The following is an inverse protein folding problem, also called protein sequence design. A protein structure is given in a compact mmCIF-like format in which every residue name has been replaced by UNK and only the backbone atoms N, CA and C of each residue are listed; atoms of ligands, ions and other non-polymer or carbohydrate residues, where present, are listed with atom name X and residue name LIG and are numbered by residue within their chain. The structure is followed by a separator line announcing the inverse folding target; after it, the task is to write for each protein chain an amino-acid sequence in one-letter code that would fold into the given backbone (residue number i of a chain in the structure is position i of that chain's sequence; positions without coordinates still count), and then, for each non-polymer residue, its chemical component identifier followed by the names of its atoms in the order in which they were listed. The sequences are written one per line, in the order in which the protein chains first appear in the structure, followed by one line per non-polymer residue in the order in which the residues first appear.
data_IF_417028762886
#
_entry.id   IF_417028762886
#
_cell.length_a   1.000
_cell.length_b   1.000
_cell.length_c   1.000
_cell.angle_alpha   90.00
_cell.angle_beta   90.00
_cell.angle_gamma   90.00
#
_symmetry.space_group_name_H-M   'P 1'
#
loop_
_entity.id
_entity.type
_entity.pdbx_description
1 polymer ?
2 non-polymer ?
3 non-polymer ?
4 water ?
#
# COMPACT_ATOMS: atom_id res chain seq x y z
N UNK A 10 7.53 5.63 17.13
CA UNK A 10 8.35 4.97 16.05
C UNK A 10 7.67 3.82 15.28
N UNK A 11 7.85 3.90 13.97
CA UNK A 11 7.43 2.86 13.04
C UNK A 11 8.44 1.74 13.15
N UNK A 12 7.97 0.48 13.30
CA UNK A 12 8.90 -0.61 13.54
C UNK A 12 9.70 -1.04 12.31
N UNK A 13 10.88 -1.59 12.61
CA UNK A 13 11.78 -2.15 11.62
C UNK A 13 11.17 -3.47 11.16
N UNK A 14 11.54 -3.89 9.97
CA UNK A 14 11.17 -5.20 9.46
C UNK A 14 11.73 -6.32 10.32
N UNK A 15 11.05 -7.46 10.32
CA UNK A 15 11.45 -8.62 11.10
C UNK A 15 12.29 -9.58 10.30
N UNK A 16 12.34 -9.39 8.98
CA UNK A 16 13.09 -10.26 8.10
C UNK A 16 14.58 -10.00 8.10
N UNK A 17 15.34 -10.88 7.44
CA UNK A 17 16.80 -10.83 7.50
C UNK A 17 17.48 -9.79 6.60
N UNK A 18 16.74 -9.09 5.74
CA UNK A 18 17.35 -8.13 4.82
C UNK A 18 17.29 -6.74 5.43
N UNK A 19 18.35 -5.96 5.24
CA UNK A 19 18.27 -4.51 5.38
C UNK A 19 17.32 -3.98 4.34
N UNK A 20 16.71 -2.83 4.59
CA UNK A 20 15.76 -2.26 3.66
C UNK A 20 16.19 -0.88 3.26
N UNK A 21 16.09 -0.59 1.96
CA UNK A 21 16.31 0.74 1.43
C UNK A 21 15.02 1.34 0.90
N UNK A 22 15.05 2.63 0.59
CA UNK A 22 13.87 3.33 0.11
C UNK A 22 14.26 4.44 -0.84
N UNK A 23 13.46 4.58 -1.91
CA UNK A 23 13.57 5.73 -2.80
C UNK A 23 12.19 6.08 -3.43
N UNK A 24 12.16 7.14 -4.23
CA UNK A 24 10.99 7.58 -4.96
C UNK A 24 11.28 7.57 -6.45
N UNK A 25 10.27 7.22 -7.25
CA UNK A 25 10.34 7.21 -8.71
C UNK A 25 9.10 7.91 -9.27
N UNK A 26 9.31 8.93 -10.10
CA UNK A 26 8.23 9.50 -10.92
C UNK A 26 8.64 9.43 -12.38
N UNK A 27 7.83 8.73 -13.17
CA UNK A 27 8.01 8.71 -14.61
C UNK A 27 6.69 8.29 -15.26
N UNK A 28 6.20 9.05 -16.26
CA UNK A 28 6.75 10.36 -16.64
C UNK A 28 6.48 11.45 -15.57
N UNK A 29 6.89 12.69 -15.88
CA UNK A 29 6.65 13.84 -15.01
C UNK A 29 5.19 14.34 -14.87
N UNK A 30 4.27 13.77 -15.64
CA UNK A 30 2.93 14.30 -15.76
C UNK A 30 1.99 13.70 -14.73
N UNK A 31 0.80 14.28 -14.65
CA UNK A 31 -0.26 13.80 -13.77
C UNK A 31 -0.84 12.44 -14.18
N UNK A 32 -0.47 11.95 -15.37
CA UNK A 32 -0.80 10.58 -15.84
C UNK A 32 0.37 9.59 -15.73
N UNK A 33 1.55 10.09 -15.37
CA UNK A 33 2.70 9.24 -15.11
C UNK A 33 2.58 8.41 -13.85
N UNK A 34 3.57 7.56 -13.63
CA UNK A 34 3.65 6.78 -12.39
C UNK A 34 4.47 7.48 -11.32
N UNK A 35 3.93 7.45 -10.10
CA UNK A 35 4.61 7.99 -8.94
C UNK A 35 4.52 6.91 -7.90
N UNK A 36 5.67 6.50 -7.39
CA UNK A 36 5.72 5.45 -6.37
C UNK A 36 6.87 5.62 -5.43
N UNK A 37 6.71 5.05 -4.23
CA UNK A 37 7.80 4.90 -3.29
C UNK A 37 8.24 3.43 -3.30
N UNK A 38 9.55 3.19 -3.51
CA UNK A 38 10.10 1.83 -3.51
C UNK A 38 10.68 1.46 -2.17
N UNK A 39 10.36 0.27 -1.71
CA UNK A 39 11.07 -0.37 -0.61
C UNK A 39 11.69 -1.64 -1.17
N UNK A 40 12.96 -1.86 -0.86
CA UNK A 40 13.72 -2.93 -1.43
C UNK A 40 14.78 -3.47 -0.48
N UNK A 41 15.17 -4.74 -0.68
CA UNK A 41 16.27 -5.28 0.09
C UNK A 41 17.55 -4.58 -0.33
N UNK A 42 18.28 -4.04 0.63
CA UNK A 42 19.49 -3.29 0.36
C UNK A 42 20.74 -3.96 0.89
N UNK A 43 21.87 -3.43 0.45
CA UNK A 43 23.17 -3.75 1.04
C UNK A 43 23.25 -3.18 2.44
N UNK A 44 24.18 -3.71 3.24
CA UNK A 44 24.47 -3.10 4.55
C UNK A 44 24.94 -1.67 4.22
N UNK A 45 24.52 -0.72 5.04
CA UNK A 45 24.89 0.67 4.85
C UNK A 45 24.71 1.47 6.14
N UNK A 46 25.15 2.72 6.11
CA UNK A 46 24.95 3.66 7.21
C UNK A 46 24.30 4.97 6.70
N UNK A 47 23.43 4.81 5.71
CA UNK A 47 22.63 5.90 5.16
C UNK A 47 21.57 6.33 6.20
N UNK A 48 21.11 7.58 6.10
CA UNK A 48 20.05 8.09 6.95
C UNK A 48 18.73 7.39 6.69
N UNK A 49 17.91 7.32 7.72
CA UNK A 49 16.53 6.85 7.57
C UNK A 49 15.71 7.80 6.70
N UNK A 50 14.61 7.29 6.22
CA UNK A 50 13.80 7.98 5.23
C UNK A 50 12.77 8.87 5.90
N UNK A 51 12.67 10.09 5.40
CA UNK A 51 11.67 11.04 5.88
C UNK A 51 10.24 10.54 5.57
N UNK A 52 9.44 10.44 6.62
CA UNK A 52 8.15 9.76 6.58
C UNK A 52 7.15 10.51 5.69
N UNK A 53 6.96 11.79 5.99
CA UNK A 53 6.06 12.69 5.25
C UNK A 53 6.92 13.84 4.70
N UNK A 54 7.40 13.71 3.45
CA UNK A 54 8.52 14.53 2.97
C UNK A 54 8.23 15.96 2.52
N UNK A 55 6.99 16.38 2.45
CA UNK A 55 6.66 17.74 2.01
C UNK A 55 5.57 18.33 2.85
N UNK A 56 5.69 19.62 3.14
CA UNK A 56 4.67 20.35 3.91
C UNK A 56 3.25 20.24 3.32
N UNK A 57 3.16 20.08 2.00
CA UNK A 57 1.86 20.07 1.33
C UNK A 57 1.04 18.85 1.72
N UNK A 58 1.71 17.74 2.01
CA UNK A 58 1.04 16.53 2.49
C UNK A 58 0.25 16.79 3.77
N UNK A 59 0.81 17.60 4.67
CA UNK A 59 0.12 17.95 5.91
C UNK A 59 -1.09 18.86 5.67
N UNK A 60 -0.96 19.82 4.76
CA UNK A 60 -2.11 20.63 4.34
C UNK A 60 -3.22 19.74 3.76
N UNK A 61 -2.85 18.77 2.93
CA UNK A 61 -3.79 17.78 2.39
C UNK A 61 -4.49 16.97 3.48
N UNK A 62 -3.69 16.47 4.42
CA UNK A 62 -4.23 15.77 5.58
C UNK A 62 -5.25 16.61 6.35
N UNK A 63 -4.99 17.91 6.45
CA UNK A 63 -5.91 18.83 7.08
C UNK A 63 -7.25 18.87 6.35
N UNK A 64 -7.18 18.97 5.02
CA UNK A 64 -8.38 18.97 4.18
C UNK A 64 -9.16 17.63 4.35
N UNK A 65 -8.47 16.51 4.29
CA UNK A 65 -9.07 15.20 4.55
C UNK A 65 -9.81 15.11 5.87
N UNK A 66 -9.18 15.55 6.95
CA UNK A 66 -9.81 15.59 8.28
C UNK A 66 -10.87 16.69 8.43
N UNK A 67 -10.97 17.62 7.47
CA UNK A 67 -12.02 18.63 7.47
C UNK A 67 -11.80 19.75 8.47
N UNK A 68 -10.53 20.11 8.68
CA UNK A 68 -10.13 21.14 9.65
C UNK A 68 -9.55 22.34 8.90
N UNK A 69 -9.18 23.39 9.63
CA UNK A 69 -8.52 24.59 9.06
C UNK A 69 -7.14 24.19 8.55
N UNK A 70 -6.74 24.70 7.38
CA UNK A 70 -5.37 24.45 6.84
C UNK A 70 -4.25 24.80 7.82
N UNK A 71 -4.52 25.68 8.78
CA UNK A 71 -3.64 25.89 9.92
C UNK A 71 -3.38 24.63 10.77
N UNK A 72 -4.30 23.68 10.81
CA UNK A 72 -4.06 22.37 11.47
C UNK A 72 -2.98 21.56 10.75
N UNK A 73 -2.85 21.80 9.46
CA UNK A 73 -1.75 21.27 8.69
C UNK A 73 -0.40 21.63 9.26
N UNK A 74 -0.25 22.91 9.62
CA UNK A 74 0.99 23.41 10.23
C UNK A 74 1.29 22.75 11.60
N UNK A 75 0.25 22.53 12.41
CA UNK A 75 0.40 21.76 13.66
C UNK A 75 0.80 20.30 13.42
N UNK A 76 0.16 19.63 12.46
CA UNK A 76 0.56 18.25 12.10
C UNK A 76 2.01 18.22 11.64
N UNK A 77 2.42 19.26 10.94
CA UNK A 77 3.76 19.34 10.38
C UNK A 77 4.75 19.52 11.53
N UNK A 78 4.48 20.49 12.38
CA UNK A 78 5.25 20.76 13.57
C UNK A 78 5.43 19.47 14.36
N UNK A 79 4.37 18.68 14.47
CA UNK A 79 4.38 17.43 15.25
C UNK A 79 5.09 16.26 14.60
N UNK A 80 4.81 16.05 13.30
CA UNK A 80 5.22 14.83 12.60
C UNK A 80 6.20 15.02 11.45
N UNK A 81 6.59 16.26 11.16
CA UNK A 81 7.35 16.58 9.93
C UNK A 81 8.85 16.27 9.89
N UNK A 82 9.47 16.01 11.03
CA UNK A 82 10.86 15.52 11.06
C UNK A 82 10.94 14.01 11.39
N UNK A 83 9.78 13.38 11.55
CA UNK A 83 9.70 11.97 11.81
C UNK A 83 10.22 11.15 10.61
N UNK A 84 10.91 10.04 10.92
CA UNK A 84 11.47 9.13 9.93
C UNK A 84 10.90 7.74 10.09
N UNK A 85 11.14 6.93 9.08
CA UNK A 85 10.74 5.52 9.06
C UNK A 85 12.00 4.73 8.76
N UNK A 86 12.14 3.52 9.37
CA UNK A 86 13.44 2.82 9.31
C UNK A 86 13.71 2.04 7.99
N UNK A 87 13.82 2.81 6.90
CA UNK A 87 14.37 2.35 5.64
C UNK A 87 15.46 3.31 5.28
N UNK A 88 16.54 2.80 4.72
CA UNK A 88 17.69 3.65 4.45
C UNK A 88 17.51 4.32 3.11
N UNK A 89 17.55 5.64 3.10
CA UNK A 89 17.23 6.46 1.93
C UNK A 89 18.34 6.28 0.89
N UNK A 90 17.95 5.84 -0.31
CA UNK A 90 18.81 5.68 -1.47
C UNK A 90 19.98 4.73 -1.27
N UNK A 91 19.82 3.76 -0.38
CA UNK A 91 20.90 2.80 -0.15
C UNK A 91 20.94 1.91 -1.38
N UNK A 92 22.11 1.37 -1.71
CA UNK A 92 22.17 0.50 -2.88
C UNK A 92 21.31 -0.76 -2.73
N UNK A 93 20.76 -1.21 -3.85
CA UNK A 93 19.99 -2.46 -3.89
C UNK A 93 20.88 -3.64 -3.59
N UNK A 94 20.35 -4.63 -2.86
CA UNK A 94 21.10 -5.86 -2.58
C UNK A 94 21.21 -6.70 -3.86
N UNK A 95 22.44 -6.93 -4.36
CA UNK A 95 22.58 -7.60 -5.63
C UNK A 95 22.32 -9.10 -5.58
N UNK A 96 22.29 -9.71 -6.77
CA UNK A 96 22.45 -11.15 -6.95
C UNK A 96 21.28 -12.02 -6.61
N UNK A 97 20.08 -11.46 -6.71
CA UNK A 97 18.85 -12.20 -6.46
C UNK A 97 17.64 -11.53 -7.14
N UNK A 98 16.75 -12.34 -7.70
CA UNK A 98 15.52 -11.79 -8.30
C UNK A 98 14.46 -11.81 -7.22
N UNK A 99 13.86 -10.66 -6.99
CA UNK A 99 12.91 -10.45 -5.89
C UNK A 99 11.47 -10.41 -6.42
N UNK A 100 10.54 -11.08 -5.71
CA UNK A 100 9.12 -10.87 -6.02
C UNK A 100 8.69 -9.42 -5.77
N UNK A 101 7.66 -8.98 -6.48
CA UNK A 101 7.26 -7.60 -6.48
C UNK A 101 5.87 -7.47 -5.89
N UNK A 102 5.73 -6.52 -4.99
CA UNK A 102 4.43 -6.09 -4.47
C UNK A 102 4.10 -4.68 -4.93
N UNK A 103 2.96 -4.48 -5.61
CA UNK A 103 2.42 -3.13 -5.83
C UNK A 103 1.41 -2.82 -4.73
N UNK A 104 1.58 -1.69 -4.04
CA UNK A 104 0.77 -1.35 -2.87
C UNK A 104 -0.10 -0.11 -3.10
N UNK A 105 -1.40 -0.22 -2.77
CA UNK A 105 -2.36 0.88 -2.98
C UNK A 105 -2.84 1.45 -1.65
N UNK A 106 -2.62 2.76 -1.49
CA UNK A 106 -3.02 3.49 -0.28
C UNK A 106 -4.52 3.82 -0.20
N UNK A 107 -4.98 4.18 0.99
CA UNK A 107 -6.39 4.50 1.18
C UNK A 107 -6.73 5.91 0.79
N UNK A 108 -8.01 6.23 0.90
CA UNK A 108 -8.53 7.55 0.64
C UNK A 108 -8.02 8.51 1.71
N UNK A 109 -7.52 9.67 1.28
CA UNK A 109 -6.91 10.63 2.16
C UNK A 109 -5.50 10.27 2.63
N UNK A 110 -4.94 9.17 2.13
CA UNK A 110 -3.56 8.81 2.39
C UNK A 110 -2.68 9.19 1.18
N UNK A 111 -1.51 8.58 1.06
CA UNK A 111 -0.58 8.78 -0.06
C UNK A 111 0.55 7.74 0.12
N UNK A 112 1.56 7.77 -0.77
CA UNK A 112 2.47 6.62 -0.92
C UNK A 112 3.30 6.24 0.30
N UNK A 113 3.58 7.22 1.15
CA UNK A 113 4.59 7.07 2.22
C UNK A 113 4.04 6.49 3.54
N UNK A 114 2.70 6.44 3.66
CA UNK A 114 2.03 6.11 4.93
C UNK A 114 1.78 4.64 5.21
N UNK A 115 2.37 3.74 4.42
CA UNK A 115 2.29 2.29 4.67
C UNK A 115 3.68 1.62 4.70
N UNK A 116 4.59 2.33 5.36
CA UNK A 116 6.00 1.94 5.45
C UNK A 116 6.20 0.78 6.41
N UNK A 117 5.36 0.69 7.44
CA UNK A 117 5.44 -0.45 8.36
C UNK A 117 5.30 -1.72 7.56
N UNK A 118 4.30 -1.75 6.68
CA UNK A 118 4.08 -2.91 5.82
C UNK A 118 5.17 -3.06 4.76
N UNK A 119 5.50 -1.95 4.09
CA UNK A 119 6.45 -1.95 2.96
C UNK A 119 7.83 -2.43 3.42
N UNK A 120 8.28 -1.86 4.53
CA UNK A 120 9.58 -2.17 5.09
C UNK A 120 9.63 -3.64 5.47
N UNK A 121 8.56 -4.16 6.08
CA UNK A 121 8.61 -5.54 6.54
C UNK A 121 8.71 -6.52 5.37
N UNK A 122 7.86 -6.30 4.37
CA UNK A 122 7.90 -7.11 3.17
C UNK A 122 9.30 -7.10 2.56
N UNK A 123 9.84 -5.89 2.34
CA UNK A 123 11.17 -5.73 1.78
C UNK A 123 12.21 -6.45 2.62
N UNK A 124 12.09 -6.33 3.94
CA UNK A 124 13.00 -7.01 4.88
C UNK A 124 12.98 -8.52 4.73
N UNK A 125 11.88 -9.09 4.24
CA UNK A 125 11.83 -10.53 3.90
C UNK A 125 12.14 -10.88 2.43
N UNK A 126 12.46 -9.89 1.61
CA UNK A 126 12.99 -10.16 0.25
C UNK A 126 12.01 -9.83 -0.88
N UNK A 127 11.10 -8.91 -0.64
CA UNK A 127 10.26 -8.34 -1.68
C UNK A 127 10.75 -6.98 -2.08
N UNK A 128 10.54 -6.63 -3.35
CA UNK A 128 10.50 -5.22 -3.73
C UNK A 128 9.04 -4.74 -3.62
N UNK A 129 8.84 -3.58 -3.01
CA UNK A 129 7.47 -3.02 -2.80
C UNK A 129 7.42 -1.67 -3.51
N UNK A 130 6.48 -1.52 -4.44
CA UNK A 130 6.20 -0.22 -5.08
C UNK A 130 4.89 0.35 -4.55
N UNK A 131 4.99 1.31 -3.65
CA UNK A 131 3.83 1.98 -3.08
C UNK A 131 3.43 3.14 -3.98
N UNK A 132 2.36 2.95 -4.74
CA UNK A 132 1.93 3.94 -5.73
C UNK A 132 1.33 5.15 -5.04
N UNK A 133 1.51 6.32 -5.65
CA UNK A 133 0.74 7.48 -5.28
C UNK A 133 -0.26 7.75 -6.42
N UNK A 134 -1.53 7.69 -6.06
CA UNK A 134 -2.63 7.75 -7.00
C UNK A 134 -2.91 9.19 -7.34
N UNK A 135 -3.21 9.46 -8.60
CA UNK A 135 -3.54 10.81 -9.10
C UNK A 135 -5.03 10.92 -9.42
N UNK A 136 -5.84 10.08 -8.76
CA UNK A 136 -7.30 10.08 -8.95
C UNK A 136 -7.97 11.10 -8.04
N UNK A 137 -7.16 11.85 -7.31
CA UNK A 137 -7.59 12.85 -6.34
C UNK A 137 -8.18 12.20 -5.10
N UNK A 138 -7.78 10.98 -4.84
CA UNK A 138 -8.07 10.29 -3.59
C UNK A 138 -6.92 10.46 -2.58
N UNK A 139 -5.72 10.77 -3.05
CA UNK A 139 -4.63 11.06 -2.12
C UNK A 139 -4.95 12.39 -1.44
N UNK A 140 -4.62 12.50 -0.15
CA UNK A 140 -4.71 13.78 0.56
C UNK A 140 -4.03 14.91 -0.23
N UNK A 141 -2.86 14.58 -0.77
CA UNK A 141 -2.17 15.42 -1.71
C UNK A 141 -1.28 14.55 -2.57
N UNK A 142 -0.95 15.04 -3.74
CA UNK A 142 0.12 14.47 -4.53
C UNK A 142 0.63 15.60 -5.45
N UNK A 143 1.71 15.32 -6.18
CA UNK A 143 2.20 16.28 -7.14
C UNK A 143 2.68 15.68 -8.45
N UNK A 144 2.86 16.59 -9.41
CA UNK A 144 3.36 16.30 -10.75
C UNK A 144 4.00 17.56 -11.26
N UNK A 145 4.53 17.51 -12.48
CA UNK A 145 5.15 18.66 -13.09
C UNK A 145 4.43 18.97 -14.39
N UNK A 146 4.28 20.27 -14.64
CA UNK A 146 3.39 20.75 -15.69
C UNK A 146 4.06 20.76 -17.06
N UNK A 147 5.39 20.69 -17.06
CA UNK A 147 6.20 20.59 -18.27
C UNK A 147 7.63 20.17 -17.89
N UNK A 148 8.42 19.87 -18.92
CA UNK A 148 9.79 19.39 -18.73
C UNK A 148 10.65 20.34 -17.88
N UNK A 149 10.62 21.63 -18.21
CA UNK A 149 11.41 22.62 -17.46
C UNK A 149 11.05 22.66 -15.97
N UNK A 150 9.75 22.64 -15.66
CA UNK A 150 9.28 22.56 -14.28
C UNK A 150 9.86 21.33 -13.58
N UNK A 151 9.84 20.19 -14.27
CA UNK A 151 10.49 18.99 -13.73
C UNK A 151 11.99 19.20 -13.44
N UNK A 152 12.71 19.73 -14.41
CA UNK A 152 14.15 19.94 -14.28
C UNK A 152 14.47 20.75 -13.01
N UNK A 153 13.81 21.90 -12.84
CA UNK A 153 14.04 22.78 -11.66
C UNK A 153 13.29 22.40 -10.35
N UNK A 154 12.51 21.34 -10.35
CA UNK A 154 11.77 20.90 -9.16
C UNK A 154 10.55 21.75 -8.79
N UNK A 155 10.01 22.45 -9.78
CA UNK A 155 8.79 23.25 -9.62
C UNK A 155 7.51 22.37 -9.59
N UNK A 156 7.09 22.00 -8.38
CA UNK A 156 5.96 21.11 -8.18
C UNK A 156 4.58 21.73 -8.38
N UNK A 157 3.69 20.98 -9.01
CA UNK A 157 2.26 21.32 -9.03
C UNK A 157 1.50 20.30 -8.19
N UNK A 158 0.72 20.81 -7.24
CA UNK A 158 0.05 19.98 -6.25
C UNK A 158 -1.42 19.78 -6.57
N UNK A 159 -1.89 18.53 -6.41
CA UNK A 159 -3.31 18.18 -6.50
C UNK A 159 -3.77 17.61 -5.18
N UNK A 160 -4.83 18.19 -4.65
CA UNK A 160 -5.31 17.82 -3.36
C UNK A 160 -6.58 17.01 -3.51
N UNK A 161 -6.88 16.28 -2.43
CA UNK A 161 -8.08 15.49 -2.30
C UNK A 161 -9.29 16.22 -2.89
N UNK A 162 -10.08 15.49 -3.66
CA UNK A 162 -11.33 15.99 -4.19
C UNK A 162 -12.41 15.60 -3.21
N UNK A 163 -13.15 16.60 -2.70
CA UNK A 163 -14.28 16.30 -1.82
C UNK A 163 -15.51 16.18 -2.73
N UNK A 164 -16.38 15.22 -2.42
CA UNK A 164 -17.54 14.91 -3.27
C UNK A 164 -18.84 15.27 -2.60
N UNK A 165 -19.82 15.64 -3.44
CA UNK A 165 -21.21 15.74 -3.00
C UNK A 165 -21.68 14.30 -2.88
N UNK A 166 -22.66 14.06 -2.00
CA UNK A 166 -23.30 12.74 -1.83
C UNK A 166 -23.69 12.09 -3.17
N UNK A 167 -24.28 12.90 -4.04
CA UNK A 167 -24.76 12.47 -5.36
C UNK A 167 -23.68 11.94 -6.30
N UNK A 168 -22.41 12.29 -6.06
CA UNK A 168 -21.30 11.85 -6.91
C UNK A 168 -20.67 10.54 -6.46
N UNK A 169 -20.80 10.21 -5.16
CA UNK A 169 -20.05 9.09 -4.54
C UNK A 169 -20.08 7.80 -5.33
N UNK A 170 -21.25 7.37 -5.78
CA UNK A 170 -21.30 6.07 -6.48
C UNK A 170 -20.43 6.18 -7.71
N UNK A 171 -20.77 7.13 -8.57
CA UNK A 171 -20.14 7.22 -9.88
C UNK A 171 -18.64 7.55 -9.78
N UNK A 172 -18.29 8.56 -8.98
CA UNK A 172 -16.89 8.98 -8.90
C UNK A 172 -16.02 7.94 -8.16
N UNK A 173 -16.52 7.33 -7.09
CA UNK A 173 -15.70 6.31 -6.40
C UNK A 173 -15.35 5.17 -7.34
N UNK A 174 -16.31 4.72 -8.15
CA UNK A 174 -16.03 3.70 -9.16
C UNK A 174 -15.02 4.19 -10.19
N UNK A 175 -15.19 5.41 -10.69
CA UNK A 175 -14.21 6.00 -11.62
C UNK A 175 -12.79 5.99 -11.06
N UNK A 176 -12.73 6.39 -9.79
CA UNK A 176 -11.47 6.40 -9.04
C UNK A 176 -10.84 5.01 -8.92
N UNK A 177 -11.60 4.02 -8.50
CA UNK A 177 -11.04 2.68 -8.32
C UNK A 177 -10.51 2.09 -9.64
N UNK A 178 -11.22 2.35 -10.74
CA UNK A 178 -10.76 1.92 -12.05
C UNK A 178 -9.46 2.64 -12.48
N UNK A 179 -9.40 3.96 -12.30
CA UNK A 179 -8.15 4.70 -12.47
C UNK A 179 -7.02 4.20 -11.57
N UNK A 180 -7.35 3.90 -10.32
CA UNK A 180 -6.38 3.29 -9.38
C UNK A 180 -5.82 1.97 -9.92
N UNK A 181 -6.73 1.14 -10.45
CA UNK A 181 -6.34 -0.09 -11.11
C UNK A 181 -5.36 0.16 -12.25
N UNK A 182 -5.68 1.12 -13.12
CA UNK A 182 -4.85 1.42 -14.27
C UNK A 182 -3.48 1.93 -13.78
N UNK A 183 -3.49 2.74 -12.74
CA UNK A 183 -2.26 3.23 -12.16
C UNK A 183 -1.40 2.09 -11.61
N UNK A 184 -2.04 1.09 -10.99
CA UNK A 184 -1.34 -0.12 -10.55
C UNK A 184 -0.70 -0.87 -11.72
N UNK A 185 -1.49 -1.10 -12.77
CA UNK A 185 -0.98 -1.70 -14.01
C UNK A 185 0.20 -0.94 -14.65
N UNK A 186 0.05 0.38 -14.78
CA UNK A 186 1.07 1.22 -15.33
C UNK A 186 2.38 1.18 -14.51
N UNK A 187 2.25 1.25 -13.19
CA UNK A 187 3.41 1.13 -12.29
C UNK A 187 4.14 -0.22 -12.46
N UNK A 188 3.36 -1.31 -12.56
CA UNK A 188 3.95 -2.64 -12.87
C UNK A 188 4.75 -2.64 -14.18
N UNK A 189 4.13 -2.12 -15.23
CA UNK A 189 4.77 -2.01 -16.54
C UNK A 189 6.08 -1.20 -16.48
N UNK A 190 6.04 -0.10 -15.72
CA UNK A 190 7.25 0.69 -15.50
C UNK A 190 8.38 -0.14 -14.85
N UNK A 191 8.05 -0.87 -13.79
CA UNK A 191 9.05 -1.63 -13.05
C UNK A 191 9.58 -2.75 -13.95
N UNK A 192 8.70 -3.35 -14.73
CA UNK A 192 9.11 -4.39 -15.69
C UNK A 192 10.02 -3.85 -16.78
N UNK A 193 9.76 -2.64 -17.24
CA UNK A 193 10.65 -2.00 -18.20
C UNK A 193 12.03 -1.74 -17.59
N UNK A 194 12.02 -1.23 -16.37
CA UNK A 194 13.25 -0.93 -15.66
C UNK A 194 14.01 -2.22 -15.44
N UNK A 195 13.30 -3.29 -15.05
CA UNK A 195 13.92 -4.61 -14.92
C UNK A 195 14.59 -5.05 -16.21
N UNK A 196 13.93 -4.82 -17.34
CA UNK A 196 14.51 -5.22 -18.64
C UNK A 196 15.67 -4.32 -19.11
N UNK A 197 15.83 -3.16 -18.47
CA UNK A 197 16.95 -2.26 -18.72
C UNK A 197 16.61 -1.00 -19.48
N UNK A 198 15.33 -0.66 -19.58
CA UNK A 198 14.94 0.53 -20.34
C UNK A 198 15.40 1.75 -19.57
N UNK A 199 16.15 2.66 -20.23
CA UNK A 199 16.54 3.87 -19.52
C UNK A 199 15.27 4.61 -19.14
N UNK A 200 15.22 5.06 -17.90
CA UNK A 200 14.12 5.85 -17.38
C UNK A 200 14.81 7.04 -16.74
N UNK A 201 14.39 8.25 -17.13
CA UNK A 201 14.80 9.47 -16.44
C UNK A 201 13.80 9.84 -15.35
N UNK A 202 14.16 9.57 -14.11
CA UNK A 202 13.32 9.88 -12.95
C UNK A 202 13.11 11.39 -12.94
N UNK A 203 11.86 11.85 -12.99
CA UNK A 203 11.57 13.30 -12.92
C UNK A 203 12.02 13.86 -11.58
N UNK A 204 12.07 13.01 -10.57
CA UNK A 204 12.70 13.37 -9.32
C UNK A 204 14.21 13.22 -9.56
N UNK A 205 14.99 14.14 -9.03
CA UNK A 205 16.40 14.19 -9.41
C UNK A 205 17.14 13.60 -8.22
N UNK A 206 16.94 12.31 -7.99
CA UNK A 206 17.46 11.65 -6.78
C UNK A 206 18.69 10.82 -7.08
N UNK A 207 19.49 10.59 -6.05
CA UNK A 207 20.77 9.89 -6.21
C UNK A 207 20.59 8.42 -5.93
N UNK A 208 19.75 7.82 -6.75
CA UNK A 208 19.54 6.40 -6.78
C UNK A 208 19.47 6.01 -8.24
N UNK A 209 20.49 5.30 -8.72
CA UNK A 209 20.52 4.87 -10.11
C UNK A 209 19.61 3.69 -10.35
N UNK A 210 18.55 3.90 -11.12
CA UNK A 210 17.59 2.86 -11.45
C UNK A 210 18.13 1.65 -12.23
N UNK A 211 19.31 1.79 -12.83
CA UNK A 211 19.96 0.67 -13.51
C UNK A 211 20.29 -0.51 -12.58
N UNK A 212 20.46 -0.23 -11.29
CA UNK A 212 20.57 -1.25 -10.24
C UNK A 212 19.47 -2.29 -10.31
N UNK A 213 18.26 -1.83 -10.61
CA UNK A 213 17.09 -2.69 -10.67
C UNK A 213 17.03 -3.57 -11.90
N UNK A 214 17.93 -3.37 -12.87
CA UNK A 214 18.02 -4.27 -14.02
C UNK A 214 18.20 -5.70 -13.54
N UNK A 215 17.40 -6.60 -14.11
CA UNK A 215 17.42 -8.03 -13.78
C UNK A 215 17.26 -8.37 -12.31
N UNK A 216 16.59 -7.48 -11.55
CA UNK A 216 16.35 -7.66 -10.11
C UNK A 216 14.96 -8.15 -9.72
N UNK A 217 14.04 -8.19 -10.68
CA UNK A 217 12.63 -8.51 -10.43
C UNK A 217 12.38 -9.93 -10.89
N UNK A 218 11.73 -10.73 -10.04
CA UNK A 218 11.20 -12.00 -10.50
C UNK A 218 9.88 -11.70 -11.26
N UNK A 219 9.93 -11.76 -12.58
CA UNK A 219 8.92 -11.16 -13.45
C UNK A 219 7.55 -11.80 -13.35
N UNK A 220 7.51 -13.08 -12.97
CA UNK A 220 6.25 -13.82 -12.82
C UNK A 220 5.65 -13.73 -11.42
N UNK A 221 6.40 -13.28 -10.42
CA UNK A 221 5.95 -13.34 -9.00
C UNK A 221 5.57 -11.95 -8.53
N UNK A 222 4.32 -11.59 -8.81
CA UNK A 222 3.82 -10.26 -8.64
C UNK A 222 2.48 -10.34 -7.88
N UNK A 223 2.35 -9.48 -6.88
CA UNK A 223 1.16 -9.41 -6.06
C UNK A 223 0.73 -7.98 -5.92
N UNK A 224 -0.57 -7.75 -5.66
CA UNK A 224 -1.08 -6.43 -5.34
C UNK A 224 -1.68 -6.49 -3.91
N UNK A 225 -1.42 -5.45 -3.12
CA UNK A 225 -1.90 -5.34 -1.72
C UNK A 225 -2.36 -3.92 -1.49
N UNK A 226 -3.35 -3.74 -0.63
CA UNK A 226 -3.81 -2.41 -0.35
C UNK A 226 -4.74 -2.27 0.81
N UNK A 227 -4.83 -1.03 1.31
CA UNK A 227 -5.62 -0.69 2.49
C UNK A 227 -6.90 0.08 2.12
N UNK A 228 -8.05 -0.50 2.48
CA UNK A 228 -9.36 0.21 2.48
C UNK A 228 -9.75 0.53 1.03
N UNK A 229 -9.72 1.80 0.58
CA UNK A 229 -9.83 2.11 -0.87
C UNK A 229 -8.80 1.29 -1.70
N UNK A 230 -7.60 1.20 -1.18
CA UNK A 230 -6.56 0.37 -1.74
C UNK A 230 -6.88 -1.11 -1.79
N UNK A 231 -7.71 -1.57 -0.86
CA UNK A 231 -8.20 -2.95 -0.87
C UNK A 231 -9.19 -3.23 -1.99
N UNK A 232 -10.08 -2.28 -2.24
CA UNK A 232 -10.96 -2.34 -3.43
C UNK A 232 -10.10 -2.28 -4.70
N UNK A 233 -9.04 -1.46 -4.65
CA UNK A 233 -8.09 -1.32 -5.75
C UNK A 233 -7.45 -2.68 -6.06
N UNK A 234 -7.11 -3.44 -5.02
CA UNK A 234 -6.61 -4.80 -5.18
C UNK A 234 -7.53 -5.65 -6.06
N UNK A 235 -8.80 -5.60 -5.77
CA UNK A 235 -9.77 -6.45 -6.46
C UNK A 235 -10.01 -6.00 -7.91
N UNK A 236 -10.12 -4.70 -8.12
CA UNK A 236 -10.25 -4.18 -9.47
C UNK A 236 -9.02 -4.50 -10.33
N UNK A 237 -7.83 -4.22 -9.80
CA UNK A 237 -6.56 -4.52 -10.49
C UNK A 237 -6.47 -5.99 -10.89
N UNK A 238 -6.74 -6.89 -9.94
CA UNK A 238 -6.74 -8.32 -10.21
C UNK A 238 -7.68 -8.74 -11.34
N UNK A 239 -8.92 -8.22 -11.30
CA UNK A 239 -9.88 -8.61 -12.34
C UNK A 239 -9.42 -8.12 -13.72
N UNK A 240 -8.70 -7.00 -13.74
CA UNK A 240 -8.26 -6.35 -15.01
C UNK A 240 -6.87 -6.76 -15.55
N UNK A 241 -6.01 -7.28 -14.69
CA UNK A 241 -4.58 -7.46 -15.03
C UNK A 241 -4.08 -8.80 -14.51
N UNK A 242 -4.04 -9.77 -15.42
CA UNK A 242 -3.64 -11.14 -15.12
C UNK A 242 -2.17 -11.31 -14.72
N UNK A 243 -1.35 -10.27 -14.84
CA UNK A 243 0.07 -10.36 -14.41
C UNK A 243 0.20 -10.40 -12.88
N UNK A 244 -0.80 -9.88 -12.18
CA UNK A 244 -0.84 -9.99 -10.74
C UNK A 244 -1.36 -11.37 -10.41
N UNK A 245 -0.56 -12.15 -9.69
CA UNK A 245 -0.89 -13.54 -9.40
C UNK A 245 -1.71 -13.75 -8.12
N UNK A 246 -1.72 -12.79 -7.19
CA UNK A 246 -2.61 -12.85 -6.03
C UNK A 246 -2.74 -11.47 -5.41
N UNK A 247 -3.76 -11.30 -4.57
CA UNK A 247 -3.95 -10.06 -3.84
C UNK A 247 -4.25 -10.24 -2.36
N UNK A 248 -3.92 -9.21 -1.59
CA UNK A 248 -4.24 -9.14 -0.18
C UNK A 248 -4.92 -7.80 0.03
N UNK A 249 -6.18 -7.85 0.46
CA UNK A 249 -6.93 -6.66 0.72
C UNK A 249 -6.92 -6.46 2.22
N UNK A 250 -6.33 -5.34 2.66
CA UNK A 250 -6.29 -5.03 4.10
C UNK A 250 -7.46 -4.11 4.45
N UNK A 251 -8.45 -4.67 5.12
CA UNK A 251 -9.62 -3.94 5.54
C UNK A 251 -10.23 -3.20 4.32
N UNK A 252 -10.54 -3.96 3.28
CA UNK A 252 -11.11 -3.40 2.06
C UNK A 252 -12.36 -2.61 2.34
N UNK A 253 -12.46 -1.44 1.71
CA UNK A 253 -13.68 -0.67 1.62
C UNK A 253 -14.27 -1.04 0.26
N UNK A 254 -15.38 -1.80 0.24
CA UNK A 254 -15.83 -2.42 -1.02
C UNK A 254 -16.68 -1.53 -1.91
N UNK A 255 -17.21 -0.45 -1.33
CA UNK A 255 -18.18 0.42 -1.96
C UNK A 255 -17.86 0.89 -3.40
N UNK A 256 -16.59 1.25 -3.67
CA UNK A 256 -16.23 1.70 -5.03
C UNK A 256 -16.38 0.68 -6.17
N UNK A 257 -16.38 -0.61 -5.86
CA UNK A 257 -16.39 -1.66 -6.89
C UNK A 257 -17.72 -1.80 -7.60
N UNK A 258 -17.67 -1.95 -8.91
CA UNK A 258 -18.83 -2.27 -9.70
C UNK A 258 -19.31 -3.69 -9.44
N UNK A 259 -20.61 -3.89 -9.57
CA UNK A 259 -21.20 -5.20 -9.35
C UNK A 259 -20.66 -6.30 -10.25
N UNK A 260 -20.22 -5.92 -11.43
CA UNK A 260 -19.65 -6.88 -12.36
C UNK A 260 -18.37 -7.60 -11.89
N UNK A 261 -17.59 -6.99 -10.99
CA UNK A 261 -16.22 -7.46 -10.72
C UNK A 261 -16.18 -8.66 -9.77
N UNK A 262 -17.22 -8.83 -8.97
CA UNK A 262 -17.21 -9.81 -7.88
C UNK A 262 -16.94 -11.20 -8.38
N UNK A 263 -17.53 -11.52 -9.52
CA UNK A 263 -17.43 -12.84 -10.16
C UNK A 263 -16.23 -12.95 -11.13
N UNK A 264 -15.36 -11.96 -11.16
CA UNK A 264 -14.30 -11.86 -12.20
C UNK A 264 -12.89 -11.74 -11.61
N UNK A 265 -12.61 -12.48 -10.52
CA UNK A 265 -11.30 -12.44 -9.83
C UNK A 265 -10.72 -13.87 -9.80
N UNK A 266 -10.02 -14.25 -10.89
CA UNK A 266 -9.47 -15.62 -10.92
C UNK A 266 -8.36 -15.91 -9.89
N UNK A 267 -7.61 -14.90 -9.52
CA UNK A 267 -6.44 -15.08 -8.64
C UNK A 267 -6.83 -15.29 -7.17
N UNK A 268 -5.98 -15.98 -6.38
CA UNK A 268 -6.17 -16.03 -4.93
C UNK A 268 -6.27 -14.66 -4.28
N UNK A 269 -7.19 -14.53 -3.34
CA UNK A 269 -7.44 -13.27 -2.68
C UNK A 269 -7.63 -13.50 -1.16
N UNK A 270 -6.89 -12.72 -0.36
CA UNK A 270 -6.87 -12.81 1.10
C UNK A 270 -7.49 -11.55 1.66
N UNK A 271 -8.53 -11.68 2.48
CA UNK A 271 -9.07 -10.53 3.19
C UNK A 271 -8.57 -10.52 4.65
N UNK A 272 -7.83 -9.49 5.02
CA UNK A 272 -7.38 -9.34 6.42
C UNK A 272 -8.08 -8.11 6.97
N UNK A 273 -8.97 -8.34 7.94
CA UNK A 273 -9.82 -7.27 8.46
C UNK A 273 -9.47 -6.84 9.88
N UNK A 274 -9.84 -5.61 10.18
CA UNK A 274 -9.89 -5.11 11.55
C UNK A 274 -11.20 -5.57 12.19
N UNK A 275 -11.22 -5.61 13.51
CA UNK A 275 -12.43 -6.03 14.22
C UNK A 275 -13.49 -4.94 14.12
N UNK A 276 -13.07 -3.69 14.25
CA UNK A 276 -14.04 -2.62 14.46
C UNK A 276 -14.49 -1.85 13.19
N UNK A 277 -13.78 -2.00 12.08
CA UNK A 277 -14.14 -1.23 10.86
C UNK A 277 -15.35 -1.79 10.14
N UNK A 278 -15.46 -3.11 10.11
CA UNK A 278 -16.33 -3.79 9.18
C UNK A 278 -17.79 -3.73 9.59
N UNK A 279 -18.65 -4.00 8.62
CA UNK A 279 -20.12 -3.91 8.77
C UNK A 279 -20.75 -4.84 7.73
N UNK A 280 -21.97 -5.35 7.99
CA UNK A 280 -22.58 -6.33 7.07
C UNK A 280 -22.53 -5.99 5.58
N UNK A 281 -22.87 -4.76 5.19
CA UNK A 281 -22.89 -4.35 3.77
C UNK A 281 -21.56 -4.60 3.10
N UNK A 282 -20.48 -4.33 3.82
CA UNK A 282 -19.13 -4.46 3.30
C UNK A 282 -18.75 -5.93 3.23
N UNK A 283 -18.99 -6.65 4.32
CA UNK A 283 -18.73 -8.09 4.39
C UNK A 283 -19.50 -8.86 3.32
N UNK A 284 -20.77 -8.56 3.12
CA UNK A 284 -21.56 -9.23 2.06
C UNK A 284 -20.85 -9.15 0.69
N UNK A 285 -20.30 -8.00 0.38
CA UNK A 285 -19.55 -7.80 -0.87
C UNK A 285 -18.26 -8.61 -0.95
N UNK A 286 -17.51 -8.63 0.12
CA UNK A 286 -16.41 -9.58 0.23
C UNK A 286 -16.89 -11.01 -0.09
N UNK A 287 -18.01 -11.40 0.50
CA UNK A 287 -18.54 -12.73 0.32
C UNK A 287 -18.98 -13.01 -1.13
N UNK A 288 -19.43 -11.98 -1.83
CA UNK A 288 -19.73 -12.11 -3.26
C UNK A 288 -18.52 -12.50 -4.14
N UNK A 289 -17.31 -12.25 -3.64
CA UNK A 289 -16.09 -12.69 -4.31
C UNK A 289 -15.82 -14.19 -4.17
N UNK A 290 -16.54 -14.86 -3.28
CA UNK A 290 -16.30 -16.28 -3.02
C UNK A 290 -16.96 -17.19 -4.05
N UNK A 291 -16.29 -18.31 -4.33
CA UNK A 291 -16.73 -19.30 -5.30
C UNK A 291 -15.87 -20.59 -5.15
N UNK A 292 -16.46 -21.79 -5.39
CA UNK A 292 -15.76 -23.01 -4.93
C UNK A 292 -14.49 -23.34 -5.75
N UNK A 293 -14.40 -22.78 -6.95
CA UNK A 293 -13.22 -22.92 -7.80
C UNK A 293 -12.15 -21.86 -7.54
N UNK A 294 -12.42 -20.89 -6.67
CA UNK A 294 -11.50 -19.78 -6.44
C UNK A 294 -10.99 -19.79 -5.00
N UNK A 295 -9.72 -19.41 -4.83
CA UNK A 295 -9.06 -19.47 -3.52
C UNK A 295 -9.35 -18.18 -2.79
N UNK A 296 -10.01 -18.30 -1.63
CA UNK A 296 -10.21 -17.13 -0.75
C UNK A 296 -10.04 -17.48 0.70
N UNK A 297 -9.40 -16.56 1.41
CA UNK A 297 -9.27 -16.63 2.85
C UNK A 297 -9.63 -15.29 3.46
N UNK A 298 -10.08 -15.34 4.71
CA UNK A 298 -10.43 -14.14 5.48
C UNK A 298 -10.10 -14.37 6.94
N UNK A 299 -9.52 -13.35 7.54
CA UNK A 299 -9.30 -13.29 8.97
C UNK A 299 -9.58 -11.91 9.50
N UNK A 300 -9.77 -11.82 10.80
CA UNK A 300 -10.07 -10.60 11.48
C UNK A 300 -9.13 -10.52 12.68
N UNK A 301 -8.40 -9.42 12.80
CA UNK A 301 -7.47 -9.23 13.93
C UNK A 301 -8.25 -8.71 15.15
N UNK A 302 -8.27 -9.50 16.23
CA UNK A 302 -8.99 -9.13 17.46
C UNK A 302 -8.54 -7.81 18.03
N UNK A 303 -9.48 -6.98 18.44
CA UNK A 303 -9.18 -5.71 19.09
C UNK A 303 -8.64 -4.60 18.20
N UNK A 304 -8.58 -4.84 16.90
CA UNK A 304 -7.96 -3.92 15.98
C UNK A 304 -8.94 -2.94 15.39
N UNK A 305 -8.41 -1.80 14.96
CA UNK A 305 -9.18 -0.73 14.33
C UNK A 305 -8.67 -0.54 12.90
N UNK A 306 -9.41 0.22 12.11
CA UNK A 306 -9.08 0.42 10.68
C UNK A 306 -7.64 0.94 10.42
N UNK A 307 -7.19 1.81 11.31
CA UNK A 307 -5.89 2.47 11.17
C UNK A 307 -4.70 1.62 11.63
N UNK A 308 -4.96 0.45 12.22
CA UNK A 308 -3.89 -0.48 12.55
C UNK A 308 -3.02 -0.86 11.34
N UNK A 309 -3.61 -0.82 10.16
CA UNK A 309 -2.92 -1.14 8.91
C UNK A 309 -2.05 0.00 8.34
N UNK A 310 -2.18 1.23 8.84
CA UNK A 310 -1.38 2.33 8.35
C UNK A 310 -0.43 2.85 9.43
N UNK A 311 0.51 3.69 9.01
CA UNK A 311 1.62 4.13 9.84
C UNK A 311 1.26 5.09 11.00
N UNK A 312 0.15 5.82 10.89
CA UNK A 312 -0.24 6.76 11.97
C UNK A 312 -0.55 6.03 13.29
N UNK A 313 -0.86 4.74 13.22
CA UNK A 313 -0.97 3.90 14.40
C UNK A 313 0.31 3.83 15.26
N UNK A 314 1.46 4.15 14.65
CA UNK A 314 2.75 4.17 15.34
C UNK A 314 3.22 5.54 15.75
N UNK A 315 2.49 6.58 15.35
CA UNK A 315 2.96 7.98 15.46
C UNK A 315 2.65 8.70 16.76
N UNK A 316 1.74 8.16 17.58
CA UNK A 316 1.37 8.74 18.87
C UNK A 316 1.50 7.70 19.96
N UNK A 317 1.36 8.16 21.19
CA UNK A 317 1.27 7.28 22.36
C UNK A 317 -0.02 6.50 22.42
N UNK A 318 -0.09 5.59 23.40
CA UNK A 318 -1.22 4.67 23.58
C UNK A 318 -2.52 5.42 23.84
N UNK A 319 -2.48 6.42 24.71
CA UNK A 319 -3.69 7.15 25.10
C UNK A 319 -4.21 8.06 23.97
N UNK A 320 -3.39 9.02 23.53
CA UNK A 320 -3.82 9.92 22.44
C UNK A 320 -4.25 9.11 21.22
N UNK A 321 -3.50 8.06 20.91
CA UNK A 321 -3.80 7.22 19.77
C UNK A 321 -5.12 6.50 19.87
N UNK A 322 -5.44 6.01 21.08
CA UNK A 322 -6.70 5.31 21.30
C UNK A 322 -7.85 6.29 21.15
N UNK A 323 -7.68 7.47 21.75
CA UNK A 323 -8.69 8.54 21.63
C UNK A 323 -8.97 8.96 20.20
N UNK A 324 -7.94 8.97 19.36
CA UNK A 324 -8.06 9.37 17.95
C UNK A 324 -8.47 8.24 17.00
N UNK A 325 -8.61 7.02 17.52
CA UNK A 325 -8.91 5.81 16.71
C UNK A 325 -7.82 5.43 15.75
N UNK A 326 -6.59 5.80 16.09
CA UNK A 326 -5.39 5.32 15.41
C UNK A 326 -4.93 3.98 15.98
N UNK A 327 -5.27 3.72 17.24
CA UNK A 327 -4.93 2.49 17.92
C UNK A 327 -6.21 1.81 18.37
N UNK A 328 -6.16 0.48 18.48
CA UNK A 328 -7.23 -0.33 19.04
C UNK A 328 -6.81 -0.91 20.39
N UNK A 329 -7.58 -1.87 20.87
CA UNK A 329 -7.29 -2.53 22.14
C UNK A 329 -5.98 -3.31 22.07
N UNK A 330 -5.77 -3.94 20.92
CA UNK A 330 -4.55 -4.67 20.62
C UNK A 330 -3.37 -3.70 20.43
N UNK A 331 -2.19 -4.16 20.79
CA UNK A 331 -0.98 -3.38 20.59
C UNK A 331 -0.66 -3.26 19.09
N UNK A 332 -0.35 -2.06 18.63
CA UNK A 332 -0.15 -1.83 17.20
C UNK A 332 0.94 -2.71 16.56
N UNK A 333 2.02 -2.95 17.30
CA UNK A 333 3.11 -3.81 16.81
C UNK A 333 2.62 -5.26 16.64
N UNK A 334 1.93 -5.76 17.65
CA UNK A 334 1.31 -7.10 17.61
C UNK A 334 0.35 -7.23 16.39
N UNK A 335 -0.46 -6.19 16.16
CA UNK A 335 -1.45 -6.23 15.07
C UNK A 335 -0.78 -6.31 13.69
N UNK A 336 0.09 -5.35 13.41
CA UNK A 336 0.80 -5.33 12.12
C UNK A 336 1.69 -6.56 11.88
N UNK A 337 2.30 -7.10 12.94
CA UNK A 337 3.06 -8.36 12.87
C UNK A 337 2.19 -9.49 12.39
N UNK A 338 0.99 -9.62 12.96
CA UNK A 338 0.01 -10.64 12.50
C UNK A 338 -0.38 -10.47 11.02
N UNK A 339 -0.70 -9.24 10.63
CA UNK A 339 -1.07 -8.97 9.24
C UNK A 339 0.11 -9.24 8.28
N UNK A 340 1.30 -8.84 8.71
CA UNK A 340 2.48 -8.97 7.88
C UNK A 340 2.85 -10.43 7.70
N UNK A 341 2.83 -11.20 8.79
CA UNK A 341 3.17 -12.62 8.70
C UNK A 341 2.12 -13.47 7.99
N UNK A 342 0.83 -13.21 8.26
CA UNK A 342 -0.22 -13.88 7.51
C UNK A 342 -0.02 -13.62 6.00
N UNK A 343 0.21 -12.34 5.67
CA UNK A 343 0.49 -11.90 4.32
C UNK A 343 1.66 -12.65 3.67
N UNK A 344 2.76 -12.78 4.41
CA UNK A 344 3.93 -13.50 3.90
C UNK A 344 3.66 -14.99 3.64
N UNK A 345 2.89 -15.64 4.51
CA UNK A 345 2.51 -17.03 4.27
C UNK A 345 1.65 -17.19 2.99
N UNK A 346 0.67 -16.31 2.84
CA UNK A 346 -0.22 -16.28 1.67
C UNK A 346 0.56 -16.06 0.37
N UNK A 347 1.46 -15.08 0.39
CA UNK A 347 2.34 -14.79 -0.74
C UNK A 347 3.25 -15.96 -1.08
N UNK A 348 3.83 -16.60 -0.07
CA UNK A 348 4.71 -17.72 -0.36
C UNK A 348 3.93 -18.79 -1.07
N UNK A 349 2.72 -19.05 -0.57
CA UNK A 349 1.88 -20.10 -1.10
C UNK A 349 1.42 -19.79 -2.51
N UNK A 350 1.04 -18.54 -2.79
CA UNK A 350 0.43 -18.21 -4.08
C UNK A 350 1.35 -17.60 -5.11
N UNK A 351 2.56 -17.20 -4.72
CA UNK A 351 3.63 -16.91 -5.68
C UNK A 351 4.64 -18.04 -5.82
N UNK A 352 4.53 -19.07 -4.98
CA UNK A 352 5.44 -20.23 -5.06
C UNK A 352 6.84 -19.93 -4.57
N UNK A 353 6.97 -19.16 -3.49
CA UNK A 353 8.28 -18.77 -2.99
C UNK A 353 8.97 -19.93 -2.27
N UNK A 354 10.30 -19.88 -2.22
CA UNK A 354 11.13 -20.90 -1.54
C UNK A 354 11.72 -20.34 -0.25
N UNK A 355 10.86 -19.76 0.59
CA UNK A 355 11.30 -19.16 1.83
C UNK A 355 10.71 -19.97 3.00
N UNK A 356 10.69 -19.38 4.19
CA UNK A 356 10.18 -20.09 5.39
C UNK A 356 8.88 -19.45 5.95
N UNK A 357 8.12 -18.79 5.08
CA UNK A 357 6.91 -18.04 5.51
C UNK A 357 5.76 -18.98 5.80
N UNK A 358 5.85 -20.19 5.27
CA UNK A 358 4.89 -21.25 5.61
C UNK A 358 4.79 -21.55 7.12
N UNK A 359 5.80 -21.16 7.90
CA UNK A 359 5.71 -21.17 9.36
C UNK A 359 4.52 -20.39 9.95
N UNK A 360 4.01 -19.37 9.23
CA UNK A 360 2.78 -18.64 9.59
C UNK A 360 1.52 -19.00 8.78
N UNK A 361 1.51 -20.21 8.22
CA UNK A 361 0.32 -20.75 7.56
C UNK A 361 -0.87 -20.78 8.49
N UNK A 362 -0.63 -21.06 9.78
CA UNK A 362 -1.70 -21.08 10.79
C UNK A 362 -2.47 -19.75 10.82
N UNK A 363 -1.76 -18.65 10.60
CA UNK A 363 -2.36 -17.31 10.62
C UNK A 363 -3.39 -17.07 9.50
N UNK A 364 -3.19 -17.70 8.35
CA UNK A 364 -4.13 -17.56 7.23
C UNK A 364 -5.50 -18.15 7.62
N UNK A 365 -5.49 -19.23 8.39
CA UNK A 365 -6.71 -19.91 8.87
C UNK A 365 -7.29 -19.28 10.15
N UNK A 366 -6.71 -18.16 10.61
CA UNK A 366 -7.12 -17.47 11.82
C UNK A 366 -6.76 -18.18 13.12
N UNK A 367 -5.77 -19.07 13.05
CA UNK A 367 -5.42 -19.95 14.17
C UNK A 367 -4.36 -19.31 15.05
N UNK A 368 -4.83 -18.38 15.88
CA UNK A 368 -3.99 -17.63 16.80
C UNK A 368 -4.91 -16.95 17.80
N UNK A 369 -4.45 -16.78 19.03
CA UNK A 369 -5.29 -16.15 20.05
C UNK A 369 -5.76 -14.73 19.71
N UNK A 370 -5.00 -14.01 18.90
CA UNK A 370 -5.39 -12.64 18.45
C UNK A 370 -6.08 -12.57 17.09
N UNK A 371 -6.53 -13.69 16.56
CA UNK A 371 -7.25 -13.69 15.26
C UNK A 371 -8.60 -14.33 15.39
N UNK A 372 -9.49 -13.94 14.48
CA UNK A 372 -10.81 -14.54 14.34
C UNK A 372 -10.82 -15.11 12.93
N UNK A 373 -11.02 -16.44 12.77
CA UNK A 373 -11.16 -17.02 11.43
C UNK A 373 -12.39 -16.45 10.74
N UNK A 374 -12.26 -16.03 9.49
CA UNK A 374 -13.37 -15.40 8.79
C UNK A 374 -13.64 -14.07 9.45
N UNK A 375 -14.89 -13.86 9.88
CA UNK A 375 -15.31 -12.58 10.42
C UNK A 375 -16.21 -12.67 11.67
N UNK A 376 -16.11 -11.63 12.50
CA UNK A 376 -16.97 -11.44 13.65
C UNK A 376 -18.33 -10.87 13.23
N UNK A 377 -18.46 -10.38 12.00
CA UNK A 377 -19.68 -9.73 11.54
C UNK A 377 -20.69 -10.80 11.17
N UNK A 378 -21.88 -10.70 11.73
CA UNK A 378 -22.99 -11.58 11.38
C UNK A 378 -23.71 -10.98 10.14
N UNK A 379 -24.02 -11.84 9.16
CA UNK A 379 -24.76 -11.41 7.95
C UNK A 379 -25.79 -12.46 7.56
N UNK A 380 -26.80 -12.63 8.41
CA UNK A 380 -28.00 -13.42 8.07
C UNK A 380 -29.27 -12.69 8.57
X LIG B 1 -12.27 1.48 13.04
X LIG C 1 22.22 9.36 3.72
X LIG D 1 -12.14 7.00 4.06
X LIG D 1 -12.25 5.50 4.36
X LIG D 1 -11.10 5.05 5.29
X LIG D 1 -10.01 4.75 4.38
X LIG D 1 -8.63 4.57 4.83
X LIG D 1 -7.88 5.87 4.95
X LIG D 1 -5.81 6.66 5.89
X LIG D 1 -5.17 8.96 5.95
X LIG D 1 -4.02 8.61 6.60
X LIG D 1 -3.73 7.30 6.90
X LIG D 1 -2.50 6.95 7.60
X LIG D 1 -4.64 6.31 6.55
X LIG D 1 -11.90 4.68 3.09
X LIG D 1 -14.69 4.82 4.25
X LIG D 1 -15.92 4.62 4.83
X LIG D 1 -16.10 4.85 6.17
X LIG D 1 -15.05 5.30 6.94
X LIG D 1 -13.81 5.50 6.36
X LIG D 1 -6.63 5.60 5.58
X LIG D 1 -6.08 7.99 5.59
X LIG D 1 -3.13 9.57 6.95
X LIG D 1 -1.55 6.68 8.13
X LIG D 1 -10.40 4.57 3.12
X LIG D 1 -9.67 4.35 2.16
X LIG D 1 -13.61 5.27 5.00
X LIG D 1 -13.01 7.42 4.21
X LIG D 1 -11.86 7.13 3.14
X LIG D 1 -11.47 7.40 4.65
X LIG D 1 -11.35 4.25 5.81
X LIG D 1 -10.85 5.75 5.92
X LIG D 1 -8.64 4.13 5.70
X LIG D 1 -8.16 3.99 4.20
X LIG D 1 -7.74 6.25 4.07
X LIG D 1 -8.41 6.51 5.50
X LIG D 1 -5.34 9.87 5.75
X LIG D 1 -4.46 5.41 6.75
X LIG D 1 -12.21 5.15 2.29
X LIG D 1 -12.33 3.80 3.13
X LIG D 1 -14.58 4.66 3.32
X LIG D 1 -16.65 4.31 4.30
X LIG D 1 -16.94 4.71 6.56
X LIG D 1 -15.16 5.46 7.86
X LIG D 1 -13.09 5.81 6.89
X LIG D 1 -6.87 8.23 5.14
#
# INVERSE_FOLDING_TARGET
MAAASFGQTKIPRGNGPYSVGCTDLMFDHTNKGTFLRLYYPSQDNDRLDTLWIPNKEYFWGLSKFLGTHWLMGNILRLLFGSMTTPANWNSPLRPGEKYPLVVFSHGLGAFRTLYSAIGIDLASHGFIVAAVEHRDRSASATYYFKDQSAAEIGDKSWLYLRTLKQEEETHIRNEQVRQRAKECSQALSLILDIDHGKPVKNALDLKFDMEQLKDSIDREKIAVIGHSFGGATVIQTLSEDQRFRCGIALDAWMFPLGDEVYSRIPQPLFFINSEYFQYPANIIKMKKCYSPDKERKMITIRGSVHQNFADFTFATGKIIGHMLKLKGDIDSNVAIDLSNKASLAFLQKHLGLHKDFDQWDCLIEGDDENLIPGTNINTTNQHHHHHH
CL CL
CL CL
7K4 C1 C2 C3 N4 C5 C6 C8 C10 C11 C13 C14 C16 C19 C21 C22 C23 C24 C25 O7 C9 F12 N15 C17 O18 C20 H28 H26 H27 H29 H30 H32 H31 H34 H33 H36 H37 H38 H39 H40 H41 H42 H43 H44 H35
#
